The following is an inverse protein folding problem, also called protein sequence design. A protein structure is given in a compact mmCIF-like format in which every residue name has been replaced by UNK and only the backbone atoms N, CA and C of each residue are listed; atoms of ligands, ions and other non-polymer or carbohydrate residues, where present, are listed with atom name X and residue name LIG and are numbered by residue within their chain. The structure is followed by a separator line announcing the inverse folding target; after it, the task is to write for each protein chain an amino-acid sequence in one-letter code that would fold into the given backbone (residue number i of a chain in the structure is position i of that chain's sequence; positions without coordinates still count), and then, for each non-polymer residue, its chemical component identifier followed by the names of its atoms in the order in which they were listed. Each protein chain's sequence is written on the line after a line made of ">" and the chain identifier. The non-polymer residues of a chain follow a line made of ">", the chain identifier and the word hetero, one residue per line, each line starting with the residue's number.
data_IF_016385716111
#
_entry.id   IF_016385716111
#
_cell.length_a   1.000
_cell.length_b   1.000
_cell.length_c   1.000
_cell.angle_alpha   90.00
_cell.angle_beta   90.00
_cell.angle_gamma   90.00
#
_symmetry.space_group_name_H-M   'P 1'
#
loop_
_entity.id
_entity.type
_entity.pdbx_description
1 polymer ?
#
# COMPACT_ATOMS: atom_id res chain seq x y z
N UNK A 1 -1.97 24.21 40.84
CA UNK A 1 -0.41 24.39 40.68
C UNK A 1 -0.01 23.03 40.66
N UNK A 2 0.30 22.67 39.29
CA UNK A 2 1.32 21.14 39.43
C UNK A 2 1.73 21.83 37.71
N UNK A 3 3.28 22.09 38.01
CA UNK A 3 4.00 22.31 36.63
C UNK A 3 3.27 22.70 35.11
N UNK A 4 4.17 23.87 34.70
CA UNK A 4 4.04 24.76 33.35
C UNK A 4 5.12 23.41 32.53
N UNK A 5 4.06 22.32 32.22
CA UNK A 5 4.51 21.47 31.14
C UNK A 5 5.70 21.94 29.93
N UNK A 6 7.06 20.74 29.75
CA UNK A 6 7.87 21.39 29.18
C UNK A 6 7.20 21.96 27.85
N UNK A 7 8.00 22.57 26.90
CA UNK A 7 6.72 22.58 25.52
C UNK A 7 7.23 21.44 24.63
N UNK A 8 5.83 20.97 24.11
CA UNK A 8 5.56 19.64 23.12
C UNK A 8 6.35 19.85 21.92
N UNK A 9 7.76 19.43 21.97
CA UNK A 9 8.78 19.36 20.90
C UNK A 9 7.64 18.82 19.26
N UNK A 10 7.63 19.14 18.66
CA UNK A 10 6.98 18.62 17.17
C UNK A 10 7.84 18.12 16.32
N UNK A 11 8.30 17.12 16.13
CA UNK A 11 8.83 16.26 15.04
C UNK A 11 8.56 15.64 14.13
N UNK A 12 9.39 16.14 12.88
CA UNK A 12 8.71 15.52 11.61
C UNK A 12 9.72 14.30 11.02
N UNK A 13 8.82 13.52 11.35
CA UNK A 13 8.93 12.21 10.44
C UNK A 13 8.74 11.71 9.35
N UNK A 14 9.70 10.84 8.49
CA UNK A 14 9.44 10.71 7.17
C UNK A 14 9.17 8.90 7.24
N UNK A 15 7.83 8.66 6.36
CA UNK A 15 7.93 7.35 6.06
C UNK A 15 7.70 6.80 4.79
N UNK A 16 7.89 5.81 4.26
CA UNK A 16 8.42 5.43 3.05
C UNK A 16 7.68 4.12 2.75
N UNK A 17 6.84 4.49 1.59
CA UNK A 17 5.83 3.07 1.28
C UNK A 17 6.64 2.67 -0.20
N UNK A 18 7.84 1.86 -0.14
CA UNK A 18 8.50 2.08 -1.50
C UNK A 18 7.81 0.63 -2.15
N UNK A 19 7.08 0.20 -3.38
CA UNK A 19 6.92 -0.97 -3.76
C UNK A 19 7.49 -1.03 -5.12
N UNK A 20 7.63 -2.69 -5.04
CA UNK A 20 7.92 -3.12 -6.79
C UNK A 20 7.38 -4.14 -6.60
N UNK A 21 7.36 -4.90 -8.23
CA UNK A 21 6.48 -5.72 -8.59
C UNK A 21 7.93 -6.88 -9.02
N UNK A 22 7.62 -8.10 -8.08
CA UNK A 22 8.67 -9.31 -8.08
C UNK A 22 7.55 -10.79 -8.53
N UNK A 23 8.22 -11.48 -9.72
CA UNK A 23 7.24 -12.57 -9.54
C UNK A 23 5.72 -12.07 -9.55
N UNK A 24 5.20 -11.24 -10.16
CA UNK A 24 3.87 -11.01 -10.39
C UNK A 24 2.95 -10.79 -9.06
N UNK A 25 4.11 -10.69 -8.05
CA UNK A 25 3.58 -10.19 -6.55
C UNK A 25 3.96 -8.74 -6.32
N UNK A 26 2.94 -8.11 -5.66
CA UNK A 26 3.42 -6.51 -5.37
C UNK A 26 4.37 -6.98 -3.67
N UNK A 27 5.27 -5.83 -4.11
CA UNK A 27 5.82 -6.12 -2.37
C UNK A 27 6.33 -4.72 -2.34
N UNK A 28 6.12 -4.97 -0.61
CA UNK A 28 6.54 -3.54 -0.25
C UNK A 28 8.33 -3.53 0.61
N UNK A 29 9.28 -2.71 0.57
CA UNK A 29 10.10 -2.86 1.52
C UNK A 29 9.61 -2.63 2.57
N UNK A 30 9.98 -3.75 3.81
CA UNK A 30 9.86 -3.73 4.99
C UNK A 30 10.92 -3.63 5.57
N UNK A 31 11.35 -3.44 6.87
CA UNK A 31 12.51 -3.48 7.74
C UNK A 31 12.21 -4.03 8.87
N UNK A 32 13.20 -4.90 9.66
CA UNK A 32 12.71 -5.43 10.73
C UNK A 32 13.63 -4.96 12.26
N UNK A 33 13.15 -4.36 13.08
CA UNK A 33 14.11 -3.58 14.26
C UNK A 33 15.00 -4.77 14.96
N UNK A 34 16.01 -4.40 15.20
CA UNK A 34 16.88 -5.64 16.16
C UNK A 34 16.26 -4.69 17.78
N UNK A 35 15.44 -4.15 18.04
CA UNK A 35 14.96 -3.96 19.09
C UNK A 35 13.80 -4.71 20.19
N UNK A 36 13.48 -6.56 19.64
CA UNK A 36 13.01 -7.32 20.13
C UNK A 36 11.71 -7.31 20.22
N UNK A 37 10.92 -6.14 18.89
CA UNK A 37 9.68 -6.25 18.20
C UNK A 37 9.90 -7.00 17.09
N UNK A 38 9.33 -8.17 16.96
CA UNK A 38 9.50 -9.17 15.48
C UNK A 38 8.55 -8.29 14.30
N UNK A 39 7.43 -7.42 14.57
CA UNK A 39 6.67 -6.81 13.63
C UNK A 39 7.87 -6.20 12.55
N UNK A 40 7.18 -5.94 11.01
CA UNK A 40 7.60 -5.35 10.00
C UNK A 40 7.17 -4.10 10.30
N UNK A 41 8.33 -2.90 10.23
CA UNK A 41 7.53 -1.81 9.80
C UNK A 41 8.27 -0.84 8.22
N UNK A 42 7.47 0.38 8.25
CA UNK A 42 8.19 0.56 6.78
C UNK A 42 9.61 1.60 7.21
N UNK A 43 10.23 1.89 6.17
CA UNK A 43 11.43 2.39 6.33
C UNK A 43 11.12 3.62 6.69
N UNK A 44 11.56 4.47 7.55
CA UNK A 44 11.40 5.47 8.74
C UNK A 44 12.32 6.30 9.45
N UNK A 45 11.99 7.13 9.32
CA UNK A 45 12.47 8.44 10.39
C UNK A 45 13.09 10.29 10.31
N UNK A 46 13.80 10.82 11.30
CA UNK A 46 13.62 11.92 11.52
C UNK A 46 13.81 12.70 9.51
N UNK A 47 13.25 14.22 9.61
CA UNK A 47 13.40 15.06 9.11
C UNK A 47 15.01 15.49 9.16
N UNK A 48 16.19 15.67 8.85
CA UNK A 48 17.00 16.56 9.05
C UNK A 48 16.92 18.02 7.93
N UNK A 49 16.66 19.14 8.75
CA UNK A 49 16.22 20.16 8.01
C UNK A 49 17.98 21.15 7.88
N UNK A 50 19.03 20.77 8.51
CA UNK A 50 20.39 21.23 8.81
C UNK A 50 20.82 20.49 7.50
N UNK A 51 20.52 19.42 6.69
CA UNK A 51 21.25 18.53 5.76
C UNK A 51 20.40 18.94 4.24
N UNK A 52 19.14 18.90 4.75
CA UNK A 52 18.22 18.32 3.44
C UNK A 52 17.07 19.86 3.37
N UNK A 53 16.72 20.43 2.39
CA UNK A 53 16.17 21.34 2.27
C UNK A 53 14.57 20.73 2.10
N UNK A 54 14.38 20.17 2.03
CA UNK A 54 12.90 19.41 1.50
C UNK A 54 12.72 17.93 2.23
N UNK A 55 11.32 17.84 2.37
CA UNK A 55 11.26 16.25 3.14
C UNK A 55 11.41 15.20 2.00
N UNK A 56 11.55 15.65 0.59
CA UNK A 56 11.96 13.93 0.05
C UNK A 56 13.59 14.20 -0.28
N UNK A 57 14.03 15.51 -0.14
CA UNK A 57 16.01 15.25 -0.47
C UNK A 57 15.88 14.31 0.82
N UNK A 58 15.73 14.61 1.80
CA UNK A 58 15.93 14.02 2.94
C UNK A 58 15.40 12.46 3.01
N UNK A 59 14.15 11.84 2.42
CA UNK A 59 14.00 10.21 2.27
C UNK A 59 14.89 10.11 1.63
N UNK A 60 15.04 10.07 0.18
CA UNK A 60 15.43 9.66 -1.03
C UNK A 60 16.70 9.55 -0.53
N UNK A 61 18.19 10.42 0.55
CA UNK A 61 19.17 10.48 0.99
C UNK A 61 19.13 9.55 1.93
N UNK A 62 18.35 9.03 2.90
CA UNK A 62 17.88 8.16 3.53
C UNK A 62 17.47 6.49 3.36
N UNK A 63 17.17 7.05 2.60
CA UNK A 63 16.88 5.01 2.13
C UNK A 63 18.02 4.67 0.83
N UNK A 64 17.88 5.92 -0.02
CA UNK A 64 19.70 5.00 -1.06
C UNK A 64 20.70 5.06 -0.36
N UNK A 65 20.93 5.47 0.79
CA UNK A 65 22.11 4.98 1.37
C UNK A 65 21.96 3.37 2.25
N UNK A 66 20.81 3.86 2.92
CA UNK A 66 20.78 1.99 3.62
C UNK A 66 20.40 0.96 2.73
N UNK A 67 19.45 1.59 1.73
CA UNK A 67 18.84 0.11 0.76
C UNK A 67 19.24 0.01 -0.67
N UNK A 68 20.65 0.64 -1.13
CA UNK A 68 21.07 0.44 -2.95
C UNK A 68 20.16 0.91 -3.53
N UNK A 69 18.58 0.38 -3.10
CA UNK A 69 17.56 1.24 -4.35
C UNK A 69 17.46 2.45 -4.78
N UNK A 70 17.53 3.11 -6.31
CA UNK A 70 17.09 3.87 -6.98
C UNK A 70 16.19 4.45 -6.76
N UNK A 71 15.32 5.02 -6.43
CA UNK A 71 13.95 5.84 -6.19
C UNK A 71 13.70 6.37 -7.48
N UNK A 72 13.18 5.30 -8.77
CA UNK A 72 12.59 6.02 -9.62
C UNK A 72 11.64 7.20 -9.64
N UNK A 73 10.57 7.02 -9.16
CA UNK A 73 9.02 7.72 -8.65
C UNK A 73 8.61 7.87 -7.22
N UNK A 74 8.75 9.20 -6.48
CA UNK A 74 8.23 9.38 -5.39
C UNK A 74 6.97 10.47 -5.44
N UNK A 75 5.90 10.20 -4.83
CA UNK A 75 4.93 10.74 -4.44
C UNK A 75 4.62 11.25 -2.67
N UNK A 76 4.39 12.67 -1.99
CA UNK A 76 3.58 12.60 -0.92
C UNK A 76 2.35 12.34 -0.75
N UNK A 77 2.01 11.08 0.06
CA UNK A 77 0.83 10.56 0.44
C UNK A 77 -0.01 11.70 1.27
N UNK A 78 0.35 11.74 2.22
CA UNK A 78 -0.07 12.54 3.35
C UNK A 78 0.57 12.10 4.76
N UNK A 79 -0.15 13.58 5.55
CA UNK A 79 0.75 14.01 6.80
C UNK A 79 -0.67 13.11 7.79
N UNK A 80 0.51 12.67 8.85
CA UNK A 80 0.06 11.82 9.66
C UNK A 80 0.23 12.77 11.31
N UNK A 81 -0.30 13.04 11.94
CA UNK A 81 -0.25 13.74 13.42
C UNK A 81 -1.20 13.47 14.40
N UNK A 82 -1.61 12.31 14.46
CA UNK A 82 -2.43 11.55 15.58
C UNK A 82 -1.87 11.80 16.42
N UNK A 83 -2.54 12.04 17.81
CA UNK A 83 -1.30 12.24 19.02
C UNK A 83 -1.10 10.05 19.74
N UNK A 84 -0.10 9.94 19.76
CA UNK A 84 0.49 8.53 20.42
C UNK A 84 0.58 7.32 19.17
N UNK A 85 0.92 8.03 17.87
CA UNK A 85 0.85 7.44 16.50
C UNK A 85 2.29 6.53 16.80
N UNK A 86 3.38 6.94 17.72
CA UNK A 86 4.93 6.63 18.10
C UNK A 86 4.89 6.69 19.19
N UNK A 87 5.40 5.64 19.91
CA UNK A 87 5.60 5.12 21.34
C UNK A 87 7.32 4.90 21.03
N UNK A 88 8.29 5.28 20.82
CA UNK A 88 9.87 5.28 21.33
C UNK A 88 9.84 5.13 22.50
N UNK A 89 10.45 4.35 23.21
CA UNK A 89 11.42 4.46 24.38
C UNK A 89 11.84 5.50 24.58
N UNK A 90 11.37 6.45 25.62
CA UNK A 90 12.83 7.82 25.94
C UNK A 90 12.02 8.94 25.55
N UNK A 91 10.68 9.11 24.81
CA UNK A 91 10.47 9.93 23.89
C UNK A 91 9.11 10.62 24.54
N UNK A 92 9.20 10.66 26.23
CA UNK A 92 8.05 11.18 27.03
C UNK A 92 8.29 12.74 26.68
N UNK A 93 7.19 13.37 25.79
CA UNK A 93 7.31 14.71 25.90
C UNK A 93 6.97 15.54 24.43
N UNK A 94 7.63 13.64 23.36
CA UNK A 94 7.86 14.94 22.17
C UNK A 94 6.45 14.44 21.30
N UNK A 95 5.73 15.42 20.30
CA UNK A 95 4.54 14.83 19.20
C UNK A 95 5.18 14.72 17.53
N UNK A 96 5.29 13.59 17.38
CA UNK A 96 5.63 12.99 16.08
C UNK A 96 4.89 13.59 15.14
N UNK A 97 4.84 13.90 13.66
CA UNK A 97 4.00 14.53 12.83
C UNK A 97 4.71 13.61 11.76
N UNK A 98 4.09 12.77 11.01
CA UNK A 98 5.20 11.84 9.82
C UNK A 98 4.30 12.45 8.78
N UNK A 99 5.35 12.43 7.80
CA UNK A 99 4.67 12.53 6.20
C UNK A 99 5.49 11.27 5.81
N UNK A 100 4.15 10.99 4.96
CA UNK A 100 4.42 9.31 4.43
C UNK A 100 4.30 9.91 3.01
N UNK A 101 5.34 8.79 1.92
CA UNK A 101 5.73 8.87 0.62
C UNK A 101 4.87 7.67 0.25
N UNK A 102 4.61 7.62 -1.04
CA UNK A 102 4.62 6.60 -2.04
C UNK A 102 6.21 6.53 -3.09
N UNK A 103 6.54 5.59 -2.76
CA UNK A 103 7.75 5.40 -4.18
C UNK A 103 7.66 4.10 -5.07
N UNK A 104 7.88 4.12 -6.31
CA UNK A 104 8.40 3.23 -7.03
C UNK A 104 9.35 2.97 -7.55
N UNK A 105 9.80 1.65 -7.31
CA UNK A 105 11.14 1.08 -7.76
C UNK A 105 11.07 -0.35 -8.49
N UNK A 106 12.26 -0.18 -9.44
CA UNK A 106 12.29 -2.02 -9.91
C UNK A 106 13.24 -2.63 -9.18
N UNK A 107 12.87 -3.60 -9.02
CA UNK A 107 14.15 -5.45 -8.38
C UNK A 107 15.46 -5.54 -9.11
N UNK A 108 16.43 -5.31 -8.73
CA UNK A 108 17.55 -6.01 -9.28
C UNK A 108 18.16 -7.20 -8.29
N UNK A 109 18.59 -8.15 -8.68
CA UNK A 109 18.98 -9.05 -7.70
C UNK A 109 20.06 -8.39 -6.86
N UNK A 110 21.29 -7.81 -7.34
CA UNK A 110 22.21 -7.06 -6.71
C UNK A 110 21.82 -6.03 -5.51
N UNK A 111 20.70 -5.55 -5.35
CA UNK A 111 19.99 -4.97 -4.62
C UNK A 111 19.35 -5.43 -3.28
N UNK A 112 19.03 -7.04 -3.82
CA UNK A 112 18.36 -8.11 -2.24
C UNK A 112 19.49 -7.73 -1.71
N UNK A 113 21.05 -8.51 -1.87
CA UNK A 113 21.90 -9.02 -1.11
C UNK A 113 21.70 -7.68 0.03
N UNK A 114 21.92 -6.58 -0.53
CA UNK A 114 22.50 -5.32 0.35
C UNK A 114 21.24 -4.95 1.19
N UNK A 115 20.08 -5.24 0.72
CA UNK A 115 18.95 -4.67 1.24
C UNK A 115 18.81 -5.88 2.79
N UNK A 116 19.29 -7.27 2.53
CA UNK A 116 19.05 -7.89 3.75
C UNK A 116 20.29 -7.53 4.73
N UNK A 117 21.55 -7.41 4.38
CA UNK A 117 22.58 -6.46 5.14
C UNK A 117 21.90 -5.52 6.02
N UNK A 118 20.90 -4.31 5.31
CA UNK A 118 20.70 -3.42 6.25
C UNK A 118 19.13 -3.93 6.75
N UNK A 119 18.87 -4.94 7.22
CA UNK A 119 18.02 -5.36 7.72
C UNK A 119 16.67 -5.15 7.04
N UNK A 120 16.56 -4.76 5.84
CA UNK A 120 15.36 -4.67 5.08
C UNK A 120 15.61 -5.82 3.90
N UNK A 121 13.72 -5.71 3.68
CA UNK A 121 13.58 -7.30 3.27
C UNK A 121 12.23 -6.64 2.54
N UNK A 122 11.79 -7.72 0.85
CA UNK A 122 10.29 -7.48 0.62
C UNK A 122 9.61 -8.44 0.98
N UNK A 123 8.35 -8.06 1.23
CA UNK A 123 6.87 -8.48 1.76
C UNK A 123 6.49 -8.88 0.90
N UNK A 124 5.43 -9.58 0.24
CA UNK A 124 4.15 -9.51 -0.46
C UNK A 124 3.16 -8.59 0.53
N UNK A 125 2.66 -7.70 -0.26
CA UNK A 125 1.68 -6.36 0.52
C UNK A 125 0.14 -7.20 1.06
N UNK A 126 -0.26 -8.29 0.22
CA UNK A 126 -1.43 -9.22 0.55
C UNK A 126 -1.02 -9.86 2.08
N UNK A 127 0.20 -9.98 2.36
CA UNK A 127 0.42 -10.67 3.89
C UNK A 127 0.02 -9.14 4.78
N UNK A 128 0.29 -8.39 4.24
CA UNK A 128 -0.30 -7.30 5.35
C UNK A 128 -1.85 -6.71 5.28
N UNK A 129 -2.30 -7.17 4.01
CA UNK A 129 -3.53 -6.69 3.23
C UNK A 129 -4.30 -8.22 2.86
N UNK A 130 -4.57 -8.66 3.28
CA UNK A 130 -5.04 -10.64 2.65
C UNK A 130 -6.40 -9.99 2.17
N UNK A 131 -7.30 -9.71 2.60
CA UNK A 131 -8.19 -9.56 2.09
C UNK A 131 -8.48 -9.01 0.57
N UNK A 132 -7.15 -7.69 -0.04
CA UNK A 132 -7.12 -7.22 -1.06
C UNK A 132 -6.82 -8.02 -2.13
N UNK A 133 -6.63 -9.45 -2.12
CA UNK A 133 -6.34 -10.01 -3.36
C UNK A 133 -7.49 -11.08 -3.72
N UNK A 134 -8.08 -10.35 -4.69
CA UNK A 134 -9.12 -10.84 -5.30
C UNK A 134 -8.64 -11.74 -6.91
N UNK A 135 -7.44 -11.99 -6.92
CA UNK A 135 -6.98 -12.83 -8.45
C UNK A 135 -7.24 -14.07 -8.12
N UNK A 136 -7.39 -14.69 -7.08
CA UNK A 136 -7.58 -15.99 -6.73
C UNK A 136 -9.65 -16.27 -6.84
N UNK A 137 -10.21 -15.44 -6.73
CA UNK A 137 -11.44 -14.61 -6.61
C UNK A 137 -11.94 -14.14 -5.43
N UNK A 138 -13.23 -14.17 -4.34
CA UNK A 138 -13.40 -13.63 -3.10
C UNK A 138 -12.24 -14.50 -2.20
N UNK A 139 -11.63 -13.46 -1.45
CA UNK A 139 -11.08 -13.83 -0.23
C UNK A 139 -11.78 -14.59 0.87
N UNK A 140 -11.40 -15.97 0.86
CA UNK A 140 -12.32 -16.87 1.90
C UNK A 140 -12.00 -16.03 3.45
N UNK A 141 -11.17 -15.78 3.94
CA UNK A 141 -11.04 -14.82 5.00
C UNK A 141 -12.30 -13.87 5.39
N UNK A 142 -12.45 -12.97 4.25
CA UNK A 142 -14.17 -12.15 4.23
C UNK A 142 -15.09 -13.23 4.84
N UNK A 143 -15.80 -13.86 3.82
CA UNK A 143 -16.59 -14.99 5.00
C UNK A 143 -16.54 -15.55 5.87
N UNK A 144 -15.69 -16.42 6.33
CA UNK A 144 -15.28 -16.92 7.62
C UNK A 144 -14.41 -16.13 8.88
N UNK A 145 -14.08 -14.90 8.70
CA UNK A 145 -13.91 -14.23 9.63
C UNK A 145 -14.30 -12.66 9.58
N UNK A 146 -14.21 -11.98 8.55
CA UNK A 146 -14.31 -10.43 8.37
C UNK A 146 -15.86 -9.98 9.26
N UNK A 147 -16.28 -10.54 7.92
CA UNK A 147 -17.84 -9.96 7.59
C UNK A 147 -18.64 -10.61 8.49
N UNK A 148 -18.46 -11.43 9.41
CA UNK A 148 -19.37 -12.28 10.39
C UNK A 148 -19.21 -10.87 11.49
N UNK A 149 -17.55 -10.88 11.91
CA UNK A 149 -17.40 -10.45 12.71
C UNK A 149 -17.57 -8.63 12.87
N UNK A 150 -17.52 -8.11 11.19
CA UNK A 150 -18.12 -6.65 11.10
C UNK A 150 -19.71 -6.50 11.55
N UNK A 151 -20.20 -7.54 11.13
CA UNK A 151 -22.10 -7.48 11.54
C UNK A 151 -22.17 -7.73 12.83
N UNK A 152 -21.33 -8.14 13.64
CA UNK A 152 -21.45 -7.92 15.17
C UNK A 152 -20.89 -6.95 16.04
N UNK A 153 -19.86 -6.51 14.84
CA UNK A 153 -19.99 -4.94 15.24
C UNK A 153 -20.73 -3.78 15.29
N UNK A 154 -21.37 -3.91 14.13
CA UNK A 154 -22.57 -3.16 13.26
C UNK A 154 -23.43 -3.30 14.39
N UNK A 155 -24.15 -4.22 14.70
CA UNK A 155 -25.35 -4.07 16.23
C UNK A 155 -24.66 -3.20 17.16
N UNK A 156 -23.49 -3.40 17.54
CA UNK A 156 -23.05 -2.45 18.96
C UNK A 156 -23.15 -3.02 20.52
N UNK A 157 -22.69 -2.60 21.32
CA UNK A 157 -23.38 -2.95 22.54
C UNK A 157 -24.41 -3.20 23.02
N UNK A 158 -25.88 -2.31 23.10
CA UNK A 158 -27.09 -2.84 23.11
C UNK A 158 -27.90 -3.45 22.07
N UNK A 159 -26.71 -3.75 21.19
CA UNK A 159 -27.56 -4.83 20.15
C UNK A 159 -29.08 -3.39 19.31
N UNK A 160 -29.01 -3.05 19.41
CA UNK A 160 -29.99 -1.79 18.78
C UNK A 160 -29.65 -1.74 17.86
N UNK A 161 -30.07 -2.67 16.55
CA UNK A 161 -29.98 -2.55 14.95
C UNK A 161 -30.69 -1.25 14.32
N UNK A 162 -31.73 -0.87 15.16
CA UNK A 162 -32.54 0.46 14.66
C UNK A 162 -31.86 1.96 15.12
N UNK A 163 -30.72 2.07 15.76
CA UNK A 163 -30.20 3.12 16.07
C UNK A 163 -29.25 3.79 15.20
N UNK A 164 -29.27 5.01 14.65
CA UNK A 164 -28.50 6.31 13.89
C UNK A 164 -26.95 5.31 13.75
N UNK A 165 -26.30 5.16 14.80
CA UNK A 165 -25.00 5.02 14.93
C UNK A 165 -24.97 3.40 14.30
N UNK A 166 -25.92 2.33 14.12
CA UNK A 166 -25.87 0.94 13.78
C UNK A 166 -26.12 1.24 12.57
N UNK A 167 -27.23 2.12 11.95
CA UNK A 167 -27.36 2.12 10.44
C UNK A 167 -25.94 2.75 9.89
N UNK A 168 -25.13 4.18 10.42
CA UNK A 168 -24.07 4.64 9.76
C UNK A 168 -22.88 3.77 9.92
N UNK A 169 -22.93 2.63 10.63
CA UNK A 169 -21.78 1.55 10.41
C UNK A 169 -22.26 0.35 9.21
N UNK A 170 -23.04 -0.17 9.54
CA UNK A 170 -23.12 -1.07 8.44
C UNK A 170 -23.45 0.01 6.72
N UNK A 171 -23.97 0.91 6.85
CA UNK A 171 -23.86 1.99 5.34
C UNK A 171 -22.17 1.93 5.04
N UNK A 172 -21.37 1.82 6.04
CA UNK A 172 -19.67 2.07 5.88
C UNK A 172 -19.07 0.58 5.32
N UNK A 173 -19.58 -0.43 6.18
CA UNK A 173 -19.34 -1.73 5.58
C UNK A 173 -20.05 -1.90 4.26
N UNK A 174 -21.03 -1.54 3.81
CA UNK A 174 -21.62 -2.16 2.75
C UNK A 174 -20.89 -1.44 1.61
N UNK A 175 -20.52 -0.30 1.65
CA UNK A 175 -19.94 1.36 0.69
C UNK A 175 -18.32 0.08 0.66
N UNK A 176 -17.47 0.05 1.53
CA UNK A 176 -15.76 -0.55 1.58
C UNK A 176 -15.74 -1.98 1.30
N UNK A 177 -17.59 -2.82 1.69
CA UNK A 177 -16.72 -3.95 1.05
C UNK A 177 -17.76 -4.41 -0.09
N UNK A 178 -18.36 -3.62 -0.38
CA UNK A 178 -18.94 -4.25 -1.78
C UNK A 178 -20.10 -5.14 -1.39
N UNK A 179 -20.87 -4.63 -0.68
CA UNK A 179 -22.13 -5.67 -0.69
C UNK A 179 -23.31 -5.12 -0.63
N UNK A 180 -24.41 -6.13 -1.12
CA UNK A 180 -25.58 -5.92 -1.67
C UNK A 180 -25.38 -5.65 -3.73
N UNK A 181 -25.97 -4.45 -3.65
CA UNK A 181 -26.04 -3.88 -4.69
C UNK A 181 -24.60 -3.10 -5.16
N UNK A 182 -24.02 -3.10 -4.19
CA UNK A 182 -22.56 -1.73 -4.38
C UNK A 182 -21.58 -2.87 -4.73
N UNK A 183 -20.65 -2.51 -5.54
CA UNK A 183 -19.71 -3.32 -6.61
C UNK A 183 -18.54 -3.15 -5.74
N UNK A 184 -17.56 -4.11 -5.86
CA UNK A 184 -16.47 -4.07 -5.21
C UNK A 184 -15.26 -3.20 -5.64
N UNK A 185 -15.01 -2.36 -5.42
CA UNK A 185 -13.60 -0.91 -5.15
C UNK A 185 -12.77 -1.03 -4.68
N UNK A 186 -12.00 -1.33 -5.63
CA UNK A 186 -10.37 -1.52 -5.27
C UNK A 186 -9.91 -0.54 -4.49
N UNK A 187 -10.06 1.00 -4.84
CA UNK A 187 -9.61 1.93 -4.59
C UNK A 187 -9.71 1.91 -2.53
N UNK A 188 -11.00 1.57 -1.98
CA UNK A 188 -11.31 1.58 -1.24
C UNK A 188 -10.56 0.83 0.20
N UNK A 189 -8.86 0.78 -0.24
CA UNK A 189 -8.44 0.05 0.93
C UNK A 189 -8.08 0.39 2.40
N UNK A 190 -8.33 2.06 2.28
CA UNK A 190 -8.13 2.66 3.61
C UNK A 190 -8.94 2.43 4.32
N UNK A 191 -10.31 3.00 3.52
CA UNK A 191 -11.56 2.81 4.18
C UNK A 191 -11.93 1.12 4.89
N UNK A 192 -11.86 0.00 4.07
CA UNK A 192 -11.61 -1.28 4.41
C UNK A 192 -10.96 -1.24 5.89
N UNK A 193 -9.37 -1.10 6.30
CA UNK A 193 -8.12 -1.02 6.66
C UNK A 193 -9.28 -0.40 8.21
N UNK A 194 -9.19 0.91 8.02
CA UNK A 194 -9.79 1.80 9.29
C UNK A 194 -11.26 0.96 9.86
N UNK A 195 -12.06 0.04 9.23
CA UNK A 195 -13.29 0.10 9.53
C UNK A 195 -12.62 -1.56 10.53
N UNK A 196 -12.04 -2.38 9.86
CA UNK A 196 -11.18 -3.66 10.77
C UNK A 196 -10.74 -3.33 11.55
N UNK A 197 -9.68 -1.89 11.63
CA UNK A 197 -9.18 -1.25 13.17
C UNK A 197 -10.04 -0.67 14.25
N UNK A 198 -11.15 -0.11 14.07
CA UNK A 198 -12.46 0.17 14.93
C UNK A 198 -13.21 -1.01 14.89
N UNK A 199 -13.28 -2.06 14.44
CA UNK A 199 -13.94 -3.12 14.70
C UNK A 199 -13.26 -4.31 15.57
N UNK A 200 -11.70 -3.54 15.72
CA UNK A 200 -10.72 -4.91 16.41
C UNK A 200 -10.40 -5.78 15.81
N UNK A 201 -10.78 -5.77 14.34
CA UNK A 201 -10.05 -6.97 13.43
C UNK A 201 -8.45 -7.31 13.44
N UNK A 202 -7.50 -6.08 13.25
CA UNK A 202 -6.19 -5.97 13.23
C UNK A 202 -5.83 -5.43 14.39
N UNK A 203 -4.46 -6.36 14.60
CA UNK A 203 -3.72 -6.60 16.00
C UNK A 203 -3.07 -4.83 16.38
N UNK A 204 -3.21 -3.96 15.49
CA UNK A 204 -2.87 -2.83 15.61
C UNK A 204 -3.61 -2.32 16.91
N UNK A 205 -5.41 -2.47 16.88
CA UNK A 205 -6.14 -2.40 17.68
C UNK A 205 -6.37 -2.42 18.86
N UNK A 206 -5.72 -3.55 19.30
CA UNK A 206 -5.32 -4.37 20.43
C UNK A 206 -4.35 -3.24 21.22
N UNK A 207 -3.34 -3.47 20.51
CA UNK A 207 -2.65 -2.92 21.04
C UNK A 207 -2.50 -1.53 21.09
N UNK A 208 -2.91 -0.32 20.33
CA UNK A 208 -3.01 1.06 20.49
C UNK A 208 -4.64 1.09 22.00
N UNK A 209 -4.85 -0.17 22.23
CA UNK A 209 -5.96 -0.22 23.10
C UNK A 209 -6.98 0.46 23.01
N UNK A 210 -7.92 0.57 21.70
CA UNK A 210 -8.75 0.22 21.53
C UNK A 210 -9.44 -1.01 21.26
N UNK A 211 -9.35 -1.79 21.34
CA UNK A 211 -10.37 -3.00 21.95
C UNK A 211 -9.98 -3.98 23.21
N UNK A 212 -10.69 -4.27 24.37
CA UNK A 212 -10.24 -5.49 24.78
C UNK A 212 -10.76 -6.57 24.98
N UNK A 213 -9.79 -7.71 24.48
CA UNK A 213 -10.64 -9.39 24.90
C UNK A 213 -10.15 -10.14 23.67
N UNK A 214 -9.03 -11.03 24.42
CA UNK A 214 -8.16 -11.89 22.77
C UNK A 214 -9.17 -12.70 21.95
N UNK A 215 -9.99 -12.57 21.91
CA UNK A 215 -11.11 -13.67 21.09
C UNK A 215 -11.00 -13.40 19.37
N UNK A 216 -10.58 -12.06 19.05
CA UNK A 216 -10.70 -11.26 17.75
C UNK A 216 -9.57 -12.10 17.03
N UNK A 217 -9.66 -13.06 15.90
CA UNK A 217 -8.71 -12.88 14.91
C UNK A 217 -8.38 -12.15 14.39
N UNK A 218 -6.80 -11.62 14.61
CA UNK A 218 -6.48 -10.21 13.81
C UNK A 218 -6.13 -10.82 12.40
N UNK A 219 -6.84 -10.42 11.51
CA UNK A 219 -6.69 -10.53 10.18
C UNK A 219 -4.80 -9.75 9.19
N UNK A 220 -4.34 -10.27 8.92
CA UNK A 220 -3.08 -10.38 8.11
C UNK A 220 -2.11 -9.76 9.40
N UNK A 221 -1.19 -9.96 8.49
CA UNK A 221 0.53 -9.35 9.39
C UNK A 221 0.10 -8.12 9.94
N UNK A 222 0.56 -8.03 11.05
CA UNK A 222 0.62 -6.75 11.95
C UNK A 222 1.93 -5.49 11.47
N UNK A 223 1.92 -4.55 11.70
CA UNK A 223 3.11 -3.50 11.28
C UNK A 223 3.48 -2.91 12.70
N UNK A 224 4.44 -2.28 13.03
CA UNK A 224 5.11 -1.23 14.17
C UNK A 224 3.88 0.10 13.44
N UNK A 225 3.90 0.51 15.29
CA UNK A 225 2.99 2.08 14.82
C UNK A 225 1.62 1.71 13.93
N UNK A 226 1.57 3.39 12.98
CA UNK A 226 0.45 3.00 12.12
C UNK A 226 1.00 2.61 10.98
N UNK A 227 2.24 2.00 10.33
CA UNK A 227 2.38 2.03 9.27
C UNK A 227 1.91 1.05 8.33
N UNK A 228 0.91 0.05 9.13
CA UNK A 228 0.16 -0.68 8.38
C UNK A 228 -1.25 0.08 7.78
N UNK A 229 -1.56 1.28 8.06
CA UNK A 229 -2.39 2.06 7.52
C UNK A 229 -1.88 3.07 6.62
N UNK A 230 -0.80 3.38 7.12
CA UNK A 230 0.26 4.20 5.62
C UNK A 230 -0.01 3.23 4.35
N UNK A 231 0.45 1.78 4.56
CA UNK A 231 0.51 1.15 3.39
C UNK A 231 -0.99 0.70 2.81
N UNK A 232 -1.43 0.68 3.74
CA UNK A 232 -3.18 0.97 3.33
C UNK A 232 -3.82 2.01 2.13
N UNK A 233 -2.98 3.22 2.65
CA UNK A 233 -3.32 4.38 2.02
C UNK A 233 -2.73 4.58 0.82
N UNK A 234 -1.29 3.63 0.67
CA UNK A 234 -0.42 3.87 -0.82
C UNK A 234 -0.96 2.85 -2.03
N UNK A 235 -1.76 1.85 -1.07
CA UNK A 235 -2.10 1.00 -1.84
C UNK A 235 -3.26 1.62 -2.85
N UNK A 236 -4.53 2.20 -2.13
CA UNK A 236 -5.21 3.01 -2.45
C UNK A 236 -5.02 4.04 -3.16
N UNK A 237 -3.92 4.89 -2.99
CA UNK A 237 -3.52 5.76 -4.05
C UNK A 237 -3.12 5.42 -5.52
N UNK A 238 -2.17 4.53 -5.31
CA UNK A 238 -1.28 3.68 -6.54
C UNK A 238 -2.29 2.55 -7.29
N UNK A 239 -3.51 2.19 -6.91
CA UNK A 239 -4.47 1.55 -7.58
C UNK A 239 -5.82 2.92 -8.44
N UNK A 240 -5.73 4.05 -7.64
CA UNK A 240 -6.40 5.13 -8.02
C UNK A 240 -5.18 5.81 -9.17
N UNK A 241 -4.27 5.55 -8.61
CA UNK A 241 -3.82 6.40 -10.17
C UNK A 241 -3.04 5.54 -11.22
N UNK A 242 -2.67 4.60 -11.68
CA UNK A 242 -2.83 3.76 -12.35
C UNK A 242 -3.81 3.93 -13.25
N UNK A 243 -4.77 4.43 -12.89
CA UNK A 243 -6.49 4.44 -13.80
C UNK A 243 -6.24 5.41 -14.59
N UNK A 244 -5.36 6.46 -14.23
CA UNK A 244 -4.69 8.05 -14.95
C UNK A 244 -3.79 8.17 -15.18
N UNK A 245 -2.73 7.68 -14.84
CA UNK A 245 -1.58 8.23 -15.04
C UNK A 245 -0.70 6.76 -15.58
N UNK A 246 0.43 6.71 -16.37
CA UNK A 246 1.65 5.85 -16.71
C UNK A 246 2.41 5.28 -15.96
N UNK A 247 1.82 5.46 -13.97
CA UNK A 247 3.16 4.98 -13.20
C UNK A 247 3.40 3.58 -13.34
N UNK A 248 2.17 2.62 -13.85
CA UNK A 248 2.72 1.04 -13.89
C UNK A 248 4.01 0.79 -14.19
N UNK A 249 4.88 1.96 -15.28
CA UNK A 249 6.03 1.39 -16.03
C UNK A 249 7.43 1.80 -15.21
N UNK A 250 6.77 2.41 -14.02
CA UNK A 250 7.99 2.63 -12.83
C UNK A 250 8.20 1.30 -12.00
N UNK A 251 7.47 0.18 -12.34
CA UNK A 251 7.98 -0.81 -11.89
C UNK A 251 7.89 -1.55 -13.02
N UNK A 252 8.11 -1.58 -13.99
CA UNK A 252 8.54 -2.38 -15.36
C UNK A 252 9.64 -2.45 -15.61
N UNK A 253 10.17 -3.16 -16.32
CA UNK A 253 11.62 -3.18 -16.72
C UNK A 253 12.02 -2.22 -18.09
N UNK A 254 13.35 -1.92 -18.75
CA UNK A 254 12.87 -1.27 -19.97
C UNK A 254 12.30 -1.74 -21.22
N UNK A 255 12.80 -2.91 -21.20
CA UNK A 255 11.87 -3.71 -21.98
C UNK A 255 11.03 -4.80 -21.43
N UNK A 256 10.05 -5.25 -21.52
CA UNK A 256 8.60 -6.25 -21.10
C UNK A 256 7.78 -6.40 -21.97
N UNK A 257 7.31 -7.68 -21.77
CA UNK A 257 5.92 -8.66 -22.41
C UNK A 257 4.47 -7.72 -22.34
N UNK A 258 3.79 -7.43 -23.01
CA UNK A 258 2.61 -7.22 -22.46
C UNK A 258 1.82 -7.96 -21.94
N UNK A 259 2.00 -9.71 -21.38
CA UNK A 259 1.70 -10.41 -20.35
C UNK A 259 2.09 -10.17 -19.03
N UNK A 260 3.48 -8.93 -19.65
CA UNK A 260 4.31 -9.04 -17.69
C UNK A 260 3.47 -7.84 -17.33
N UNK A 261 3.14 -6.71 -18.55
CA UNK A 261 2.56 -5.81 -18.07
C UNK A 261 1.32 -5.87 -17.63
N UNK A 262 -0.04 -6.70 -17.78
CA UNK A 262 -0.87 -7.03 -17.41
C UNK A 262 -0.93 -7.83 -15.79
N UNK A 263 0.00 -8.91 -15.86
CA UNK A 263 -0.05 -9.51 -14.94
C UNK A 263 0.77 -8.11 -13.78
N UNK A 264 1.58 -7.36 -13.83
CA UNK A 264 1.80 -6.01 -12.95
C UNK A 264 0.54 -5.61 -12.80
N UNK A 265 -0.19 -5.06 -13.30
CA UNK A 265 -1.41 -4.15 -13.34
C UNK A 265 -2.04 -4.94 -12.66
N UNK A 266 -2.38 -6.45 -12.45
CA UNK A 266 -3.63 -7.34 -11.96
C UNK A 266 -3.05 -7.76 -10.52
N UNK A 267 -1.39 -7.68 -10.22
CA UNK A 267 -0.79 -7.58 -8.88
C UNK A 267 -1.47 -6.51 -8.30
N UNK A 268 -1.20 -5.05 -8.76
CA UNK A 268 -1.63 -3.94 -7.88
C UNK A 268 -2.82 -3.74 -7.90
N UNK A 269 -4.02 -4.11 -8.63
CA UNK A 269 -5.59 -4.23 -8.45
C UNK A 269 -5.85 -5.08 -7.98
N UNK A 270 -5.30 -6.35 -7.48
CA UNK A 270 -5.67 -7.24 -6.72
C UNK A 270 -6.96 -8.02 -7.45
N UNK A 271 -6.88 -8.12 -8.88
CA UNK A 271 -8.06 -8.35 -9.87
C UNK A 271 -7.41 -8.93 -11.21
N UNK A 272 -8.20 -10.05 -11.45
CA UNK A 272 -8.08 -10.39 -13.26
C UNK A 272 -8.22 -9.56 -13.82
N UNK A 273 -7.69 -9.16 -14.99
CA UNK A 273 -8.15 -8.62 -16.06
C UNK A 273 -8.28 -9.47 -17.43
N UNK A 274 -9.37 -9.18 -18.19
CA UNK A 274 -9.93 -9.68 -19.52
C UNK A 274 -8.57 -9.32 -20.36
N UNK A 275 -8.02 -10.48 -20.96
CA UNK A 275 -6.49 -10.21 -21.96
C UNK A 275 -6.62 -9.71 -22.84
N UNK A 276 -7.56 -9.73 -23.51
CA UNK A 276 -7.97 -9.17 -25.42
C UNK A 276 -8.41 -7.28 -24.97
N UNK A 277 -9.32 -7.34 -23.53
CA UNK A 277 -9.69 -6.07 -23.27
C UNK A 277 -8.74 -5.12 -22.86
N UNK A 278 -7.55 -5.77 -22.04
CA UNK A 278 -6.62 -5.30 -21.68
C UNK A 278 -5.12 -4.91 -22.69
N UNK A 279 -5.07 -5.46 -23.77
CA UNK A 279 -4.40 -5.31 -24.61
C UNK A 279 -4.89 -4.36 -25.99
N UNK A 280 -5.90 -4.24 -26.06
CA UNK A 280 -6.68 -3.00 -27.07
C UNK A 280 -6.33 -1.73 -25.92
N UNK A 281 -6.86 -1.71 -24.63
CA UNK A 281 -6.37 -0.52 -23.87
C UNK A 281 -4.94 -0.14 -23.82
N UNK A 282 -4.12 -0.73 -23.96
CA UNK A 282 -3.28 -0.75 -23.82
C UNK A 282 -2.65 0.13 -25.30
N UNK A 283 -2.67 -0.73 -26.30
CA UNK A 283 -2.38 -0.32 -27.29
C UNK A 283 -3.00 0.68 -28.14
N UNK A 284 -4.33 0.85 -27.65
CA UNK A 284 -5.53 2.20 -27.88
C UNK A 284 -5.09 3.58 -27.46
N UNK A 285 -4.52 3.82 -26.36
CA UNK A 285 -3.48 4.53 -25.26
C UNK A 285 -2.30 4.32 -26.11
N UNK A 286 -1.84 3.90 -26.73
CA UNK A 286 -0.80 4.33 -27.23
C UNK A 286 0.35 4.53 -26.25
N UNK A 287 0.43 3.49 -25.44
CA UNK A 287 1.36 3.60 -24.07
C UNK A 287 2.59 3.27 -24.48
N UNK A 288 2.70 2.83 -25.57
CA UNK A 288 3.87 1.23 -25.39
C UNK A 288 4.44 1.26 -26.94
N UNK A 289 5.44 1.28 -26.84
CA UNK A 289 6.27 0.90 -28.61
C UNK A 289 6.44 -0.71 -28.88
N UNK A 290 6.45 -1.02 -29.97
CA UNK A 290 7.41 -2.55 -30.22
C UNK A 290 8.77 -2.75 -30.21
N UNK A 291 9.44 -2.82 -29.73
CA UNK A 291 10.78 -3.25 -29.61
C UNK A 291 11.69 -3.67 -31.16
N UNK A 292 10.87 -4.75 -32.21
CA UNK A 292 11.07 -5.56 -32.80
C UNK A 292 11.80 -6.94 -32.00
N UNK A 293 12.39 -6.62 -30.99
CA UNK A 293 12.24 -8.25 -30.08
C UNK A 293 11.35 -9.38 -29.81
N UNK A 294 11.68 -9.92 -29.33
CA UNK A 294 11.23 -11.32 -28.95
C UNK A 294 11.57 -11.81 -27.89
N UNK A 295 10.66 -12.74 -26.57
CA UNK A 295 11.24 -13.26 -25.56
C UNK A 295 11.12 -14.70 -25.88
N UNK A 296 11.89 -15.74 -25.62
CA UNK A 296 11.55 -17.30 -25.41
C UNK A 296 10.44 -17.30 -24.91
N UNK A 297 8.97 -18.22 -25.11
CA UNK A 297 8.38 -17.84 -24.12
C UNK A 297 8.62 -19.97 -23.63
N UNK A 298 8.59 -20.57 -22.47
CA UNK A 298 8.63 -21.98 -21.98
C UNK A 298 7.09 -23.10 -22.77
N UNK A 299 7.20 -22.07 -23.65
CA UNK A 299 5.53 -23.26 -24.16
C UNK A 299 5.04 -23.19 -25.46
N UNK A 300 5.20 -21.95 -26.18
CA UNK A 300 4.18 -21.34 -27.10
C UNK A 300 5.03 -20.17 -28.22
N UNK A 301 4.17 -19.67 -29.14
CA UNK A 301 5.00 -18.07 -29.78
C UNK A 301 5.56 -17.56 -28.85
N UNK A 302 6.62 -16.63 -29.83
CA UNK A 302 7.65 -16.15 -28.88
C UNK A 302 6.95 -14.63 -28.58
N UNK A 303 6.86 -14.40 -27.25
CA UNK A 303 6.20 -12.94 -26.85
C UNK A 303 7.12 -11.46 -26.93
N UNK A 304 6.39 -10.46 -27.86
CA UNK A 304 6.90 -9.53 -28.49
C UNK A 304 6.98 -8.56 -27.23
N UNK A 305 8.28 -8.13 -27.40
CA UNK A 305 8.98 -6.91 -26.62
C UNK A 305 8.71 -5.58 -26.89
N UNK A 306 7.95 -4.86 -25.78
CA UNK A 306 7.35 -3.59 -26.11
C UNK A 306 8.22 -3.00 -24.56
N UNK A 307 8.60 -1.56 -24.95
CA UNK A 307 8.99 -0.50 -24.22
C UNK A 307 8.10 1.09 -24.00
N UNK A 308 8.01 1.61 -23.20
CA UNK A 308 7.33 2.77 -22.56
C UNK A 308 7.73 3.98 -22.89
N UNK A 309 6.34 3.76 -23.95
CA UNK A 309 6.41 5.47 -24.87
C UNK A 309 6.08 6.91 -24.11
N UNK A 310 7.54 7.10 -23.68
CA UNK A 310 7.77 8.28 -22.76
C UNK A 310 6.91 9.83 -23.29
N UNK A 311 7.42 9.81 -24.77
CA UNK A 311 6.53 11.09 -25.31
C UNK A 311 5.29 11.24 -24.81
N UNK A 312 4.14 10.40 -24.72
CA UNK A 312 2.71 10.43 -24.84
C UNK A 312 2.59 11.39 -23.62
N UNK A 313 3.75 11.77 -22.03
CA UNK A 313 3.41 12.35 -21.23
C UNK A 313 3.27 13.71 -21.60
N UNK A 314 4.21 14.83 -22.59
CA UNK A 314 3.71 15.71 -23.52
C UNK A 314 2.87 16.22 -24.08
N UNK A 315 2.37 14.61 -24.48
CA UNK A 315 1.00 15.01 -25.75
C UNK A 315 -0.16 15.11 -24.88
N UNK A 316 -0.17 13.88 -23.89
CA UNK A 316 -1.52 14.65 -23.61
C UNK A 316 -1.40 14.28 -21.25
N UNK A 317 -2.79 15.22 -21.18
CA UNK A 317 -2.40 15.69 -19.59
C UNK A 317 -2.63 14.48 -18.73
N UNK A 318 -2.97 13.12 -18.95
CA UNK A 318 -3.60 12.26 -18.38
C UNK A 318 -3.79 10.53 -19.01
N UNK A 319 -2.69 10.76 -19.39
CA UNK A 319 -2.06 8.53 -20.47
C UNK A 319 -2.30 7.89 -19.22
N UNK A 320 -3.21 7.71 -18.22
CA UNK A 320 -2.85 6.37 -17.72
C UNK A 320 -4.41 5.26 -18.02
N UNK A 321 -3.61 3.97 -17.54
CA UNK A 321 -4.63 3.21 -17.93
C UNK A 321 -5.61 2.51 -17.75
N UNK A 322 -7.06 3.12 -18.45
CA UNK A 322 -8.65 3.47 -17.75
C UNK A 322 -8.76 2.00 -17.55
N UNK A 323 -8.67 1.17 -16.49
CA UNK A 323 -8.54 -0.37 -16.33
C UNK A 323 -10.19 0.11 -15.38
N UNK A 324 -11.40 -0.16 -16.64
CA UNK A 324 -13.03 0.23 -16.20
C UNK A 324 -13.42 -1.28 -15.71
N UNK A 325 -14.27 -1.62 -14.23
CA UNK A 325 -14.86 -2.28 -13.64
C UNK A 325 -15.91 -2.43 -14.55
N UNK A 326 -16.30 -4.05 -14.95
CA UNK A 326 -17.83 -4.36 -15.20
C UNK A 326 -18.65 -4.59 -13.67
#
# INVERSE_FOLDING_TARGET
>A
MRAEGVPDTVEIGLNAVIVAVVHRSPRILAVSETDGDARDSLPFGPFDPARHRTFEASLRDRVEKRTALKLGYIEQLYTFGDRGRQRLPGEEGKHMVSVGYLALTRTDAENNERLAEAGAHWRDWYGYLPWEDWRQGRPQLLDQTILPALARWEAGPDGDERSAAAAQRRSRVRLAFGLDDFPWDEERVLERYELLYEAGLVREAEIDGHCRGSEKPAAGLAMQHDHRRIVATAVARLRGKIKYRPVVFELMPPEFTLTDLQATVEAISGRHLHKQNFRRLVEGAELVEPTGGTLASTGGRPAALFRFRRQILDERPAPGLKVGGR
#
